data_IF_248094534751
#
_entry.id   IF_248094534751
#
_cell.length_a   1.000
_cell.length_b   1.000
_cell.length_c   1.000
_cell.angle_alpha   90.00
_cell.angle_beta   90.00
_cell.angle_gamma   90.00
#
_symmetry.space_group_name_H-M   'P 1'
#
loop_
_entity.id
_entity.type
_entity.pdbx_description
1 polymer ?
#
# COMPACT_ATOMS: atom_id res chain seq x y z
N UNK A 1 -20.71 1.78 18.00
CA UNK A 1 -20.72 2.14 16.63
C UNK A 1 -20.36 0.94 15.69
N UNK A 2 -21.00 0.21 15.42
CA UNK A 2 -21.15 -1.23 14.50
C UNK A 2 -20.55 -0.57 13.00
N UNK A 3 -19.41 -1.12 12.44
CA UNK A 3 -19.51 -0.29 11.15
C UNK A 3 -20.24 -1.30 10.27
N UNK A 4 -21.19 -0.85 9.74
CA UNK A 4 -22.38 -0.85 8.65
C UNK A 4 -21.34 -2.15 7.62
N UNK A 5 -21.32 -3.01 7.63
CA UNK A 5 -20.54 -3.59 6.39
C UNK A 5 -21.15 -2.95 4.89
N UNK A 6 -20.30 -1.86 4.50
CA UNK A 6 -20.48 -1.64 3.11
C UNK A 6 -20.44 -3.09 2.52
N UNK A 7 -21.55 -3.46 1.15
CA UNK A 7 -21.17 -4.66 0.48
C UNK A 7 -19.78 -4.79 -0.07
N UNK A 8 -18.80 -5.67 0.10
CA UNK A 8 -17.68 -6.03 -0.43
C UNK A 8 -17.57 -5.68 -2.00
N UNK A 9 -17.06 -4.98 -2.53
CA UNK A 9 -17.37 -5.74 -4.35
C UNK A 9 -16.99 -6.97 -4.55
N UNK A 10 -17.73 -7.39 -4.94
CA UNK A 10 -17.59 -9.13 -5.81
C UNK A 10 -15.91 -9.80 -5.63
N UNK A 11 -15.64 -10.52 -5.30
CA UNK A 11 -14.26 -11.11 -5.55
C UNK A 11 -13.86 -11.65 -7.40
N UNK A 12 -12.89 -11.12 -7.46
CA UNK A 12 -12.35 -11.76 -8.63
C UNK A 12 -12.84 -10.70 -9.97
N UNK A 13 -14.17 -9.76 -9.66
CA UNK A 13 -13.64 -8.27 -10.68
C UNK A 13 -12.92 -7.32 -10.75
N UNK A 14 -12.82 -6.86 -12.04
CA UNK A 14 -11.95 -5.70 -12.24
C UNK A 14 -12.28 -4.64 -11.46
N UNK A 15 -11.27 -3.69 -11.09
CA UNK A 15 -11.68 -2.25 -10.28
C UNK A 15 -10.35 -1.38 -10.77
N UNK A 16 -11.31 -0.08 -10.88
CA UNK A 16 -9.77 1.44 -10.41
C UNK A 16 -8.91 0.73 -9.99
N UNK A 17 -8.72 -0.21 -8.96
CA UNK A 17 -7.53 -0.81 -8.36
C UNK A 17 -7.36 -1.82 -8.52
N UNK A 18 -6.22 -2.22 -8.90
CA UNK A 18 -5.97 -3.74 -9.00
C UNK A 18 -6.17 -5.02 -8.29
N UNK A 19 -5.82 -4.52 -7.19
CA UNK A 19 -6.01 -5.55 -6.37
C UNK A 19 -7.75 -5.45 -5.08
N UNK A 20 -8.17 -4.29 -5.96
CA UNK A 20 -10.12 -4.65 -5.18
C UNK A 20 -10.27 -4.12 -3.98
N UNK A 21 -8.95 -3.44 -3.35
CA UNK A 21 -9.20 -2.35 -2.43
C UNK A 21 -9.78 -0.96 -2.74
N UNK A 22 -10.51 -0.42 -1.65
CA UNK A 22 -11.09 1.09 -1.59
C UNK A 22 -9.64 1.97 -2.06
N UNK A 23 -9.95 3.16 -2.73
CA UNK A 23 -8.62 3.37 -3.40
C UNK A 23 -8.97 4.63 -2.26
N UNK A 24 -9.20 5.67 -1.94
CA UNK A 24 -9.51 6.97 -0.79
C UNK A 24 -8.94 6.30 0.47
N UNK A 25 -9.35 5.63 1.29
CA UNK A 25 -8.68 5.27 2.23
C UNK A 25 -7.17 4.33 2.59
N UNK A 26 -6.74 4.48 1.28
CA UNK A 26 -5.19 4.09 1.18
C UNK A 26 -4.31 5.27 0.72
N UNK A 27 -4.93 6.35 0.78
CA UNK A 27 -4.05 7.86 -0.29
C UNK A 27 -3.74 8.24 1.29
N UNK A 28 -2.37 9.05 1.45
CA UNK A 28 -1.75 10.10 2.26
C UNK A 28 -2.57 11.46 2.04
N UNK A 29 -3.17 12.27 2.91
CA UNK A 29 -4.14 12.95 2.77
C UNK A 29 -3.16 14.54 3.33
N UNK A 30 -3.08 15.61 2.21
CA UNK A 30 -2.20 16.53 3.07
C UNK A 30 -2.52 17.30 4.31
N UNK A 31 -4.06 17.30 4.36
CA UNK A 31 -4.57 17.59 5.90
C UNK A 31 -4.50 17.15 7.14
N UNK A 32 -3.83 15.30 6.82
CA UNK A 32 -3.44 14.20 7.76
C UNK A 32 -1.86 14.88 8.07
N UNK A 33 -1.24 14.94 6.90
CA UNK A 33 0.05 15.76 7.14
C UNK A 33 0.41 16.93 7.54
N UNK A 34 -0.44 17.86 7.17
CA UNK A 34 -0.10 19.19 8.08
C UNK A 34 -0.31 18.96 9.63
N UNK A 35 -1.51 18.03 9.49
CA UNK A 35 -1.91 17.60 11.42
C UNK A 35 -0.32 16.70 12.05
N UNK A 36 0.33 16.68 11.17
CA UNK A 36 1.61 15.43 12.07
C UNK A 36 1.25 14.45 11.83
N UNK A 37 0.18 13.67 11.41
CA UNK A 37 -0.19 12.52 11.61
C UNK A 37 -0.98 11.29 10.73
N UNK A 38 -1.14 10.80 10.02
CA UNK A 38 -2.02 9.42 9.26
C UNK A 38 -2.03 8.47 9.88
N UNK A 39 -3.43 8.45 10.47
CA UNK A 39 -3.48 7.21 10.77
C UNK A 39 -4.05 5.91 10.47
N UNK A 40 -3.75 5.61 9.46
CA UNK A 40 -4.64 4.73 8.21
C UNK A 40 -2.88 4.14 7.63
N UNK A 41 -3.38 2.93 6.99
CA UNK A 41 -2.22 2.32 6.10
C UNK A 41 -2.57 2.90 4.96
N UNK A 42 -1.49 2.92 4.33
CA UNK A 42 -1.21 3.65 3.20
C UNK A 42 -1.01 2.44 1.57
N UNK A 43 -1.11 2.85 0.17
CA UNK A 43 -1.31 2.30 -0.92
C UNK A 43 -0.30 1.97 -1.18
N UNK A 44 0.50 1.00 -2.13
CA UNK A 44 1.66 1.39 -3.00
C UNK A 44 1.14 0.11 -3.93
N UNK A 45 2.21 1.03 -5.44
CA UNK A 45 2.18 0.22 -5.96
C UNK A 45 3.83 -0.77 -7.00
N UNK A 46 3.67 -1.41 -7.35
CA UNK A 46 5.11 -2.53 -7.46
C UNK A 46 5.34 -2.70 -9.15
N UNK A 47 6.34 -2.92 -9.89
CA UNK A 47 6.48 -2.79 -11.53
C UNK A 47 5.61 -4.42 -11.63
N UNK A 48 6.01 -5.37 -11.10
CA UNK A 48 5.21 -6.47 -11.12
C UNK A 48 4.67 -7.46 -9.86
N UNK A 49 3.72 -7.77 -9.88
CA UNK A 49 3.17 -8.38 -9.21
C UNK A 49 2.77 -9.89 -10.09
N UNK A 50 2.72 -10.80 -8.58
CA UNK A 50 1.87 -12.24 -9.14
C UNK A 50 0.56 -12.55 -9.11
N UNK A 51 0.46 -13.14 -9.80
CA UNK A 51 -1.50 -13.97 -10.09
C UNK A 51 -1.98 -14.97 -8.77
N UNK A 52 -1.84 -13.33 -7.60
CA UNK A 52 -2.41 -13.79 -6.40
C UNK A 52 -2.13 -12.39 -5.14
N UNK A 53 -3.54 -12.91 -4.52
CA UNK A 53 -3.99 -11.91 -3.60
C UNK A 53 -3.85 -12.50 -2.37
N UNK A 54 -3.76 -11.30 -1.03
CA UNK A 54 -3.92 -11.64 0.12
C UNK A 54 -4.86 -10.56 0.66
N UNK A 55 -5.46 -10.87 1.68
CA UNK A 55 -6.87 -10.68 2.14
C UNK A 55 -6.51 -9.22 3.04
N UNK A 56 -6.87 -7.80 2.29
CA UNK A 56 -8.57 -7.59 2.05
C UNK A 56 -8.41 -7.21 0.67
N UNK A 57 -7.29 -7.65 -0.49
CA UNK A 57 -7.35 -8.02 -1.78
C UNK A 57 -8.17 -8.97 -2.13
N UNK A 58 -9.05 -8.33 -3.34
CA UNK A 58 -9.82 -9.41 -3.92
C UNK A 58 -9.40 -9.80 -5.14
N UNK A 59 -8.43 -9.32 -5.82
CA UNK A 59 -7.93 -8.82 -7.48
C UNK A 59 -7.00 -8.87 -7.98
N UNK A 60 -6.31 -9.87 -8.97
CA UNK A 60 -4.97 -9.59 -9.55
C UNK A 60 -5.12 -8.73 -10.41
N UNK A 61 -3.96 -8.29 -10.92
CA UNK A 61 -3.72 -7.52 -12.85
C UNK A 61 -2.22 -7.99 -13.30
N UNK A 62 -2.41 -9.64 -13.28
CA UNK A 62 -1.05 -10.25 -13.31
C UNK A 62 -1.11 -11.62 -13.84
N UNK A 63 -0.76 -12.00 -15.12
CA UNK A 63 -0.22 -13.53 -15.15
C UNK A 63 0.74 -14.58 -14.91
N UNK A 64 1.96 -13.64 -14.24
CA UNK A 64 2.60 -14.03 -13.67
C UNK A 64 2.57 -15.31 -12.36
N UNK A 65 3.22 -16.21 -12.03
CA UNK A 65 2.99 -17.25 -11.27
C UNK A 65 4.38 -17.44 -9.97
N UNK A 66 5.49 -16.43 -10.52
CA UNK A 66 6.85 -16.59 -9.56
C UNK A 66 6.59 -15.82 -8.23
N UNK A 67 6.88 -16.84 -7.72
CA UNK A 67 6.66 -17.10 -5.87
C UNK A 67 7.50 -15.66 -5.16
N UNK A 68 8.64 -14.99 -6.21
CA UNK A 68 9.32 -13.95 -5.71
C UNK A 68 8.50 -12.95 -5.78
N UNK A 69 7.31 -12.64 -6.57
CA UNK A 69 6.59 -11.45 -7.08
C UNK A 69 5.86 -11.31 -5.88
N UNK A 70 5.50 -9.86 -5.46
CA UNK A 70 4.32 -9.62 -4.54
C UNK A 70 3.24 -9.67 -5.33
N UNK A 71 2.64 -10.43 -4.12
CA UNK A 71 0.51 -10.76 -4.70
C UNK A 71 0.23 -9.24 -4.40
N UNK A 72 -0.71 -8.45 -4.51
CA UNK A 72 -1.79 -7.88 -4.51
C UNK A 72 -2.40 -8.10 -2.61
N UNK A 73 -2.49 -7.00 -2.10
CA UNK A 73 -2.72 -7.06 -0.71
C UNK A 73 -1.43 -7.17 0.44
N UNK A 74 -0.34 -7.79 -0.43
CA UNK A 74 0.53 -7.78 0.67
C UNK A 74 1.44 -6.99 1.37
N UNK A 75 1.51 -6.61 2.53
CA UNK A 75 1.47 -5.82 3.70
C UNK A 75 2.99 -5.56 3.88
N UNK A 76 3.10 -4.69 3.96
CA UNK A 76 4.82 -3.96 4.07
C UNK A 76 4.84 -3.01 5.14
N UNK A 77 5.80 -2.97 6.10
CA UNK A 77 6.04 -1.86 7.41
C UNK A 77 7.26 -1.64 7.24
N UNK A 78 7.43 -0.44 7.28
CA UNK A 78 9.05 0.42 7.87
C UNK A 78 9.13 -0.41 8.72
N UNK A 79 10.09 -0.65 9.35
CA UNK A 79 11.01 -1.28 10.71
C UNK A 79 11.36 0.20 11.49
N UNK A 80 10.65 -0.40 12.77
CA UNK A 80 10.75 0.99 13.98
C UNK A 80 11.95 1.33 13.66
N UNK A 81 13.27 0.44 13.79
CA UNK A 81 14.32 1.05 14.25
C UNK A 81 15.09 1.77 13.16
N UNK A 82 14.37 2.16 11.87
CA UNK A 82 14.54 2.86 10.70
C UNK A 82 14.81 4.37 11.14
N UNK A 83 15.69 5.02 10.77
CA UNK A 83 15.81 6.61 11.78
C UNK A 83 15.41 7.48 10.58
N UNK A 84 14.20 8.64 11.11
CA UNK A 84 13.39 9.05 9.86
C UNK A 84 13.70 10.40 10.61
N UNK A 85 14.10 11.10 11.79
CA UNK A 85 14.87 12.11 11.95
C UNK A 85 15.45 13.25 11.52
N UNK A 86 16.37 12.47 10.28
CA UNK A 86 16.69 13.04 9.22
C UNK A 86 16.24 13.50 7.61
N UNK A 87 14.21 13.19 7.66
CA UNK A 87 13.61 13.45 6.43
C UNK A 87 12.98 14.76 7.38
N UNK A 88 12.62 15.61 5.78
CA UNK A 88 11.83 16.49 6.03
C UNK A 88 10.31 16.68 6.62
N UNK A 89 9.58 17.33 6.83
CA UNK A 89 8.52 17.53 7.94
C UNK A 89 7.16 16.40 7.11
N UNK A 90 7.20 16.61 6.62
CA UNK A 90 5.68 16.03 5.22
C UNK A 90 6.18 14.63 4.91
N UNK A 91 7.71 13.88 4.53
CA UNK A 91 7.94 12.75 4.80
C UNK A 91 8.28 12.27 5.96
N UNK A 92 8.87 12.89 6.60
CA UNK A 92 8.87 11.97 8.36
C UNK A 92 7.66 11.77 8.77
N UNK A 93 6.45 12.10 8.37
CA UNK A 93 5.03 12.23 8.44
C UNK A 93 4.35 10.69 8.06
N UNK A 94 4.50 10.94 6.85
CA UNK A 94 4.81 9.49 5.62
C UNK A 94 5.20 8.33 6.49
N UNK A 95 6.56 8.57 6.74
CA UNK A 95 7.21 7.44 6.94
C UNK A 95 6.80 7.01 8.57
N UNK A 96 6.40 7.60 9.58
CA UNK A 96 5.72 7.41 10.65
C UNK A 96 4.72 6.74 10.69
N UNK A 97 3.79 6.82 9.41
CA UNK A 97 2.71 5.95 9.40
C UNK A 97 3.12 5.17 8.72
N UNK A 98 4.19 4.75 7.72
CA UNK A 98 4.87 3.39 7.46
C UNK A 98 4.94 2.74 8.41
N UNK A 99 5.45 3.23 9.28
CA UNK A 99 6.05 2.51 10.46
C UNK A 99 5.01 1.93 11.48
N UNK A 100 3.65 2.41 11.66
CA UNK A 100 3.12 2.48 12.77
C UNK A 100 1.40 1.39 11.87
N UNK A 101 1.20 1.66 10.58
CA UNK A 101 0.30 1.34 9.90
C UNK A 101 0.49 0.35 8.96
N UNK A 102 2.00 0.70 7.79
CA UNK A 102 2.52 0.62 6.94
C UNK A 102 1.91 0.67 5.73
N UNK A 103 1.81 -0.21 4.51
CA UNK A 103 1.23 -0.08 3.79
C UNK A 103 1.15 -1.68 2.40
N UNK A 104 -0.04 -1.39 1.68
CA UNK A 104 -0.52 -2.60 1.17
C UNK A 104 -0.16 -2.11 -0.77
N UNK A 105 0.03 -3.45 -1.18
CA UNK A 105 0.34 -3.76 -2.84
C UNK A 105 -1.23 -3.36 -3.11
N UNK A 106 -1.26 -2.53 -3.95
CA UNK A 106 -2.22 -2.05 -4.69
C UNK A 106 -2.50 -2.26 -5.76
N UNK A 107 -1.58 -1.88 -6.53
CA UNK A 107 -1.37 -2.06 -8.70
C UNK A 107 -0.02 -2.20 -8.87
N UNK A 108 0.21 -2.38 -10.19
CA UNK A 108 0.65 -2.27 -10.86
C UNK A 108 1.34 -0.92 -11.43
N UNK A 109 2.65 -0.32 -10.89
CA UNK A 109 3.25 0.61 -11.66
C UNK A 109 4.71 0.85 -11.09
N UNK A 110 4.91 1.84 -10.78
CA UNK A 110 6.45 2.24 -10.52
C UNK A 110 6.82 2.07 -9.27
N UNK A 111 7.53 1.04 -8.97
CA UNK A 111 8.26 0.61 -7.85
C UNK A 111 7.95 1.30 -6.47
N UNK A 112 7.56 1.22 -5.16
CA UNK A 112 7.43 1.57 -4.08
C UNK A 112 6.64 3.09 -4.39
N UNK A 113 6.20 3.16 -5.50
CA UNK A 113 5.17 4.37 -5.25
C UNK A 113 3.75 4.29 -4.77
N UNK A 114 3.77 5.62 -3.16
CA UNK A 114 3.14 5.69 -2.68
C UNK A 114 2.09 6.69 -3.12
N UNK A 115 0.61 6.75 -3.00
CA UNK A 115 -0.26 7.52 -3.27
C UNK A 115 -0.70 8.43 -2.85
N UNK A 116 -0.80 9.77 -3.01
CA UNK A 116 -1.15 11.21 -2.35
C UNK A 116 -2.79 11.35 -3.18
N UNK A 117 -3.18 12.27 -2.25
CA UNK A 117 -4.52 13.03 -2.95
C UNK A 117 -3.79 14.34 -3.82
N UNK A 118 -4.43 14.75 -4.75
CA UNK A 118 -3.78 15.64 -5.34
C UNK A 118 -3.90 16.81 -4.44
N UNK A 119 -3.00 17.77 -3.92
CA UNK A 119 -3.08 18.92 -3.17
C UNK A 119 -1.77 20.01 -3.97
N UNK A 120 -2.01 21.39 -4.05
CA UNK A 120 -1.32 22.05 -4.37
C UNK A 120 -0.01 21.98 -3.13
N UNK A 121 -0.36 22.16 -1.83
CA UNK A 121 0.31 22.22 -0.53
C UNK A 121 1.49 20.89 -0.38
N UNK A 122 1.33 20.26 -0.71
CA UNK A 122 2.11 19.14 -1.44
C UNK A 122 3.83 19.83 -1.08
N UNK A 123 5.23 19.80 -1.01
CA UNK A 123 6.39 19.62 -1.14
C UNK A 123 6.77 18.33 -1.48
N UNK A 124 7.40 18.71 -3.19
CA UNK A 124 7.61 17.81 -3.90
C UNK A 124 9.10 17.72 -3.60
N UNK A 125 9.75 18.73 -3.07
CA UNK A 125 11.36 18.68 -2.40
C UNK A 125 11.21 18.00 -1.17
N UNK A 126 10.18 17.70 -0.13
CA UNK A 126 10.12 16.99 0.93
C UNK A 126 9.79 15.47 0.50
N UNK A 127 8.84 15.33 -0.62
CA UNK A 127 8.46 13.97 -0.92
C UNK A 127 9.42 12.90 -1.73
N UNK A 128 10.10 13.89 -2.39
CA UNK A 128 11.34 13.32 -3.14
C UNK A 128 12.37 12.39 -2.33
N UNK A 129 11.95 12.81 -1.15
CA UNK A 129 13.04 11.79 0.08
C UNK A 129 12.56 10.60 0.43
N UNK A 130 11.31 10.41 0.15
CA UNK A 130 11.31 9.19 0.49
C UNK A 130 11.38 7.77 -0.09
N UNK A 131 12.55 8.55 -1.77
CA UNK A 131 12.78 7.70 -2.96
C UNK A 131 14.15 6.82 -1.74
N UNK A 132 14.68 7.97 -1.05
CA UNK A 132 15.99 7.47 -0.20
C UNK A 132 15.90 6.45 0.92
N UNK A 133 14.88 6.07 1.27
CA UNK A 133 14.34 4.72 1.51
C UNK A 133 14.66 3.22 0.85
N UNK A 134 15.06 2.58 1.23
CA UNK A 134 16.16 1.34 0.60
C UNK A 134 14.47 0.59 0.88
N UNK A 135 14.66 -0.69 -0.07
CA UNK A 135 13.41 -1.53 0.06
C UNK A 135 13.78 -2.87 1.48
N UNK A 136 15.11 -2.66 1.56
CA UNK A 136 15.57 -3.31 2.70
C UNK A 136 15.39 -3.05 3.80
N UNK A 137 14.95 -1.78 4.18
CA UNK A 137 14.09 -1.29 5.44
C UNK A 137 12.70 -1.40 5.71
N UNK A 138 11.97 -1.95 4.59
CA UNK A 138 10.86 -2.26 5.52
C UNK A 138 10.98 -4.02 5.49
N UNK A 139 9.96 -4.57 6.07
CA UNK A 139 9.07 -6.04 6.62
C UNK A 139 8.05 -6.25 6.32
N UNK A 140 8.27 -7.61 5.84
CA UNK A 140 6.29 -8.28 5.24
C UNK A 140 5.70 -8.61 6.35
N UNK A 141 4.89 -7.80 6.88
CA UNK A 141 3.94 -7.81 7.91
C UNK A 141 2.84 -9.49 7.44
N UNK A 142 2.88 -10.19 8.27
CA UNK A 142 1.48 -11.19 7.97
C UNK A 142 0.42 -11.24 8.43
N UNK A 143 0.27 -10.90 7.07
CA UNK A 143 -1.82 -10.56 7.59
C UNK A 143 -2.23 -11.92 7.29
N UNK A 144 -2.79 -12.62 7.85
CA UNK A 144 -3.42 -14.05 8.16
C UNK A 144 -4.24 -14.57 7.51
N UNK A 145 -3.94 -15.16 6.66
CA UNK A 145 -5.32 -15.79 5.44
C UNK A 145 -4.83 -15.28 3.98
N UNK A 146 -3.62 -16.40 3.47
CA UNK A 146 -3.68 -16.44 2.41
C UNK A 146 -4.91 -16.92 1.63
N UNK A 147 -5.54 -16.58 0.87
CA UNK A 147 -6.59 -17.05 -0.18
C UNK A 147 -5.45 -17.03 -1.68
N UNK A 148 -5.28 -18.87 -1.64
CA UNK A 148 -4.78 -19.37 -3.22
C UNK A 148 -6.25 -19.17 -3.87
N UNK A 149 -6.50 -18.23 -4.88
CA UNK A 149 -6.95 -18.44 -6.15
C UNK A 149 -7.52 -19.53 -6.80
N UNK A 150 -8.58 -20.26 -6.24
CA UNK A 150 -9.04 -21.86 -6.92
C UNK A 150 -8.96 -22.24 -7.99
N UNK A 151 -8.22 -23.26 -8.45
CA UNK A 151 -7.34 -23.46 -10.09
C UNK A 151 -9.00 -23.08 -11.24
N UNK A 152 -8.76 -22.59 -11.90
CA UNK A 152 -9.66 -22.10 -13.02
C UNK A 152 -8.93 -23.03 -13.67
N UNK A 153 -10.04 -24.37 -14.13
CA UNK A 153 -10.12 -25.49 -15.16
C UNK A 153 -10.02 -24.56 -16.39
N UNK A 154 -8.86 -24.86 -17.15
CA UNK A 154 -9.23 -24.70 -18.59
C UNK A 154 -9.21 -23.29 -19.36
#
# INVERSE_FOLDING_TARGET
MEARLQQLRPEGWTSADAAGLPILPGLARYDEVALGRIDHALRFTASRTRRAYVWPARHFASSLTDPSLPSMGLRLRLKSSYDISAFPTQASVVLQALKEYGMMVADNGSNWFISGEPDPRWSNDDLSTLGQVPGSAFEVVDSGFFIEPWPQER
#
